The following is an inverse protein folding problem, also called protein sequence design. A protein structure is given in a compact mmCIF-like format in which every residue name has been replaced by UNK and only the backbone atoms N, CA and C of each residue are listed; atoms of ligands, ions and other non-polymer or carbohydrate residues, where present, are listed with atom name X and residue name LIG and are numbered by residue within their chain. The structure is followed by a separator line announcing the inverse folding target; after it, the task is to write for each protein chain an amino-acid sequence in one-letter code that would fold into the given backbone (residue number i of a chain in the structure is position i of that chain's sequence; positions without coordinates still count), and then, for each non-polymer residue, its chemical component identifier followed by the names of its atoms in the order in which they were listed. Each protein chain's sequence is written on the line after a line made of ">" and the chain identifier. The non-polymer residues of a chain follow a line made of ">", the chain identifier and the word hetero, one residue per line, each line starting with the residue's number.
data_IF_298398519432
#
_entry.id   IF_298398519432
#
_cell.length_a   1.000
_cell.length_b   1.000
_cell.length_c   1.000
_cell.angle_alpha   90.00
_cell.angle_beta   90.00
_cell.angle_gamma   90.00
#
_symmetry.space_group_name_H-M   'P 1'
#
loop_
_entity.id
_entity.type
_entity.pdbx_description
1 polymer ?
#
# COMPACT_ATOMS: atom_id res chain seq x y z
N UNK A 1 5.52 18.22 -9.98
CA UNK A 1 5.89 18.75 -11.03
C UNK A 1 5.08 18.34 -12.27
N UNK A 2 5.93 18.91 -13.60
CA UNK A 2 4.53 18.39 -15.09
C UNK A 2 5.84 17.28 -15.53
N UNK A 3 5.49 16.77 -16.96
CA UNK A 3 6.11 16.14 -17.95
C UNK A 3 6.93 16.95 -18.04
N UNK A 4 8.33 15.99 -18.59
CA UNK A 4 9.66 17.19 -19.11
C UNK A 4 10.09 15.54 -20.04
N UNK A 5 10.96 16.17 -21.29
CA UNK A 5 11.81 15.15 -21.95
C UNK A 5 12.41 14.19 -20.99
N UNK A 6 13.09 14.60 -19.89
CA UNK A 6 13.84 13.10 -18.95
C UNK A 6 12.30 11.91 -17.91
N UNK A 7 11.09 12.56 -18.42
CA UNK A 7 10.20 11.63 -17.19
C UNK A 7 9.78 10.10 -18.35
N UNK A 8 10.57 9.16 -17.69
CA UNK A 8 10.42 7.74 -18.05
C UNK A 8 8.88 7.30 -17.23
N UNK A 9 8.74 6.15 -18.23
CA UNK A 9 7.39 5.16 -17.93
C UNK A 9 7.12 5.21 -16.31
N UNK A 10 7.97 4.65 -15.73
CA UNK A 10 8.24 4.92 -14.11
C UNK A 10 8.03 5.85 -13.42
N UNK A 11 7.94 6.99 -13.95
CA UNK A 11 7.71 8.33 -13.59
C UNK A 11 5.87 8.66 -13.72
N UNK A 12 5.91 7.93 -15.33
CA UNK A 12 4.39 8.21 -15.46
C UNK A 12 3.86 7.70 -14.24
N UNK A 13 3.87 6.14 -14.21
CA UNK A 13 3.18 5.13 -13.62
C UNK A 13 3.26 5.48 -12.05
N UNK A 14 4.07 6.19 -11.28
CA UNK A 14 4.19 6.41 -9.83
C UNK A 14 3.00 7.60 -9.86
N UNK A 15 3.48 8.94 -10.69
CA UNK A 15 2.74 10.04 -10.86
C UNK A 15 1.06 9.63 -10.79
N UNK A 16 0.64 8.58 -11.84
CA UNK A 16 -0.73 8.06 -11.71
C UNK A 16 -1.01 7.48 -10.94
N UNK A 17 -0.74 6.62 -9.97
CA UNK A 17 -0.66 5.42 -8.42
C UNK A 17 -0.48 6.56 -7.35
N UNK A 18 -0.08 7.73 -7.54
CA UNK A 18 -0.09 8.92 -5.93
C UNK A 18 -1.30 9.16 -6.34
N UNK A 19 -1.73 9.87 -7.82
CA UNK A 19 -3.05 10.16 -7.90
C UNK A 19 -3.90 9.56 -7.57
N UNK A 20 -4.34 8.38 -7.29
CA UNK A 20 -5.14 7.75 -7.04
C UNK A 20 -4.88 8.19 -5.31
N UNK A 21 -3.82 7.50 -5.07
CA UNK A 21 -4.01 8.32 -3.50
C UNK A 21 -4.76 9.63 -3.22
N UNK A 22 -3.89 10.36 -3.81
CA UNK A 22 -5.07 11.74 -3.52
C UNK A 22 -6.73 11.96 -3.62
N UNK A 23 -6.96 11.08 -4.53
CA UNK A 23 -8.27 10.78 -4.85
C UNK A 23 -9.08 10.42 -3.39
N UNK A 24 -8.48 9.21 -3.19
CA UNK A 24 -9.18 8.62 -2.19
C UNK A 24 -8.84 9.61 -0.65
N UNK A 25 -7.67 10.36 -0.72
CA UNK A 25 -7.27 11.60 0.48
C UNK A 25 -8.50 12.56 0.42
N UNK A 26 -9.00 12.79 -0.72
CA UNK A 26 -9.82 13.99 -1.11
C UNK A 26 -11.33 12.95 -0.47
N UNK A 27 -11.86 12.58 -1.12
CA UNK A 27 -13.12 11.67 -0.37
C UNK A 27 -13.03 11.57 1.18
N UNK A 28 -12.53 10.91 1.67
CA UNK A 28 -11.67 11.21 3.21
C UNK A 28 -11.99 12.07 3.95
N UNK A 29 -11.82 13.49 3.34
CA UNK A 29 -11.79 14.89 4.05
C UNK A 29 -13.86 14.89 3.65
N UNK A 30 -14.07 14.68 2.41
CA UNK A 30 -15.85 15.00 2.24
C UNK A 30 -16.51 14.19 3.56
N UNK A 31 -16.05 12.38 3.76
CA UNK A 31 -16.50 11.50 4.47
C UNK A 31 -16.30 12.18 5.76
N UNK A 32 -15.37 12.71 6.62
CA UNK A 32 -14.84 13.56 7.88
C UNK A 32 -15.64 14.54 7.97
N UNK A 33 -16.08 15.13 7.44
CA UNK A 33 -17.02 16.05 7.26
C UNK A 33 -18.02 15.61 7.88
N UNK A 34 -18.54 14.25 7.59
CA UNK A 34 -19.66 13.43 8.16
C UNK A 34 -20.02 12.95 9.49
N UNK A 35 -18.22 12.84 9.86
CA UNK A 35 -18.52 12.21 11.35
C UNK A 35 -17.81 12.56 12.30
N UNK A 36 -17.77 14.23 12.29
CA UNK A 36 -16.83 15.16 13.20
C UNK A 36 -15.64 15.02 13.32
N UNK A 37 -14.90 14.07 12.89
CA UNK A 37 -13.48 14.36 13.56
C UNK A 37 -12.54 13.36 11.84
N UNK A 38 -11.24 13.21 12.57
CA UNK A 38 -10.48 12.08 11.88
C UNK A 38 -10.74 11.03 11.74
N UNK A 39 -10.88 10.22 10.44
CA UNK A 39 -11.00 9.02 10.57
C UNK A 39 -9.67 8.11 10.58
N UNK A 40 -9.31 6.61 11.24
CA UNK A 40 -8.70 5.84 11.08
C UNK A 40 -8.58 4.66 9.58
N UNK A 41 -7.40 4.95 9.25
CA UNK A 41 -7.57 4.05 7.63
C UNK A 41 -7.09 2.73 7.93
N UNK A 42 -7.41 1.67 7.14
CA UNK A 42 -7.16 0.44 7.22
C UNK A 42 -7.26 -0.28 5.68
N UNK A 43 -6.05 -0.21 4.92
CA UNK A 43 -5.61 -0.73 4.00
C UNK A 43 -6.00 -2.36 3.83
N UNK A 44 -6.18 -2.74 2.94
CA UNK A 44 -6.50 -3.96 2.57
C UNK A 44 -6.57 -4.64 0.74
N UNK A 45 -6.33 -6.08 0.76
CA UNK A 45 -6.45 -6.69 -0.76
C UNK A 45 -4.97 -6.85 -1.03
N UNK A 46 -4.99 -7.74 -2.22
CA UNK A 46 -3.59 -8.17 -2.60
C UNK A 46 -2.36 -6.78 -3.32
N UNK A 47 -3.28 -5.73 -3.37
CA UNK A 47 -2.45 -4.96 -4.08
C UNK A 47 -1.20 -4.08 -2.96
N UNK A 48 -2.22 -4.17 -1.99
CA UNK A 48 -1.68 -3.32 -0.80
C UNK A 48 -1.10 -3.87 -0.07
N UNK A 49 -1.31 -5.67 0.07
CA UNK A 49 -0.64 -6.62 0.67
C UNK A 49 0.66 -7.24 -0.10
N UNK A 50 1.08 -7.05 -0.99
CA UNK A 50 1.86 -7.36 -2.09
C UNK A 50 2.86 -6.59 -2.41
N UNK A 51 2.59 -4.87 -2.17
CA UNK A 51 3.41 -3.98 -2.44
C UNK A 51 3.85 -2.48 -1.18
N UNK A 52 4.75 -2.67 -0.40
CA UNK A 52 5.64 -1.45 -0.13
C UNK A 52 5.66 -0.60 -0.37
N UNK A 53 5.82 -0.15 -1.46
CA UNK A 53 5.40 1.27 -2.20
C UNK A 53 3.90 1.92 -2.15
N UNK A 54 2.74 1.07 -2.25
CA UNK A 54 1.59 1.09 -1.67
C UNK A 54 1.39 1.56 -0.80
N UNK A 55 1.61 1.10 0.55
CA UNK A 55 1.36 0.96 1.88
C UNK A 55 2.15 2.51 2.40
N UNK A 56 3.33 2.57 1.62
CA UNK A 56 3.90 4.12 2.38
C UNK A 56 3.58 5.05 1.33
N UNK A 57 2.95 5.17 0.13
CA UNK A 57 2.47 5.98 -0.99
C UNK A 57 1.13 6.64 0.06
N UNK A 58 0.17 5.40 0.32
CA UNK A 58 -0.93 5.92 1.24
C UNK A 58 -0.61 6.26 2.42
N UNK A 59 0.36 6.02 3.25
CA UNK A 59 0.89 6.86 4.74
C UNK A 59 1.11 8.32 4.15
N UNK A 60 1.99 8.01 3.47
CA UNK A 60 2.40 10.07 3.48
C UNK A 60 1.19 10.94 2.76
N UNK A 61 0.32 10.43 1.98
CA UNK A 61 -0.66 11.41 1.36
C UNK A 61 -1.53 11.22 2.37
N UNK A 62 -1.83 10.35 3.52
CA UNK A 62 -2.98 10.54 3.94
C UNK A 62 -2.48 11.24 5.49
N UNK A 63 -1.63 11.46 5.64
CA UNK A 63 -0.47 12.00 7.03
C UNK A 63 -1.25 13.55 6.91
N UNK A 64 -1.52 13.86 8.58
CA UNK A 64 -1.66 13.22 9.62
C UNK A 64 -2.56 12.12 10.01
N UNK A 65 -3.21 11.67 9.57
CA UNK A 65 -4.27 10.11 9.76
C UNK A 65 -3.53 9.09 9.78
N UNK A 66 -3.28 8.38 11.03
CA UNK A 66 -3.49 7.15 11.35
C UNK A 66 -3.83 6.25 9.96
N UNK A 67 -2.80 5.28 9.73
CA UNK A 67 -3.11 4.48 8.45
C UNK A 67 -2.26 3.12 9.03
N UNK A 68 -2.74 1.90 9.14
CA UNK A 68 -2.19 0.79 9.04
C UNK A 68 -3.07 0.07 7.75
N UNK A 69 -2.44 -1.34 7.88
CA UNK A 69 -2.76 -2.18 7.10
C UNK A 69 -3.25 -3.87 7.32
N UNK A 70 -3.87 -4.60 6.53
CA UNK A 70 -4.24 -5.91 7.21
C UNK A 70 -3.67 -6.57 6.00
N UNK A 71 -2.63 -7.71 6.72
CA UNK A 71 -2.36 -8.51 5.95
C UNK A 71 -2.86 -9.85 4.99
N UNK A 72 -3.98 -9.76 5.47
CA UNK A 72 -4.86 -10.81 4.61
C UNK A 72 -5.24 -10.18 3.28
N UNK A 73 -4.19 -10.96 1.73
CA UNK A 73 -4.87 -10.51 0.63
C UNK A 73 -6.51 -10.64 -0.01
N UNK A 74 -7.23 -11.23 1.01
CA UNK A 74 -8.74 -11.82 0.86
C UNK A 74 -9.62 -11.40 1.55
N UNK A 75 -9.31 -10.16 2.06
CA UNK A 75 -9.68 -9.18 3.50
C UNK A 75 -11.81 -9.61 3.24
N UNK A 76 -11.73 -9.03 2.01
CA UNK A 76 -13.35 -8.87 1.66
C UNK A 76 -13.92 -10.49 1.69
N UNK A 77 -13.18 -11.75 1.65
CA UNK A 77 -13.62 -13.08 1.42
C UNK A 77 -13.78 -13.35 2.79
N UNK A 78 -12.46 -13.53 3.52
CA UNK A 78 -12.74 -13.63 5.16
C UNK A 78 -13.92 -12.98 5.69
N UNK A 79 -13.62 -11.39 5.59
CA UNK A 79 -14.86 -10.97 6.36
C UNK A 79 -16.40 -11.54 5.44
N UNK A 80 -16.61 -11.77 4.51
CA UNK A 80 -18.12 -12.17 4.40
C UNK A 80 -18.17 -13.65 5.13
N UNK A 81 -16.99 -14.44 4.70
CA UNK A 81 -17.26 -16.26 5.74
C UNK A 81 -17.76 -15.86 6.86
N UNK A 82 -16.91 -14.81 7.84
CA UNK A 82 -17.05 -14.44 8.94
C UNK A 82 -18.43 -14.10 9.40
N UNK A 83 -18.91 -12.97 8.53
CA UNK A 83 -20.62 -12.73 8.60
C UNK A 83 -21.18 -13.63 8.48
N UNK A 84 -21.10 -14.86 7.44
CA UNK A 84 -21.81 -16.56 7.32
C UNK A 84 -21.65 -17.79 8.70
N UNK A 85 -20.51 -17.19 9.21
CA UNK A 85 -20.81 -17.84 10.22
C UNK A 85 -20.74 -17.48 11.73
N UNK A 86 -21.53 -15.82 11.71
CA UNK A 86 -21.72 -15.45 12.92
C UNK A 86 -20.72 -14.94 14.08
N UNK A 87 -19.55 -15.07 12.93
CA UNK A 87 -18.08 -14.77 13.77
C UNK A 87 -17.47 -13.13 13.89
N UNK A 88 -18.28 -12.70 14.50
CA UNK A 88 -17.64 -11.14 14.45
C UNK A 88 -17.31 -10.27 15.24
N UNK A 89 -17.01 -11.19 16.43
CA UNK A 89 -16.55 -10.54 17.26
C UNK A 89 -15.11 -10.71 17.38
N UNK A 90 -14.16 -11.46 16.74
CA UNK A 90 -12.70 -12.17 16.62
C UNK A 90 -11.89 -10.54 16.19
N UNK A 91 -10.89 -10.56 16.59
CA UNK A 91 -10.12 -9.72 16.98
C UNK A 91 -9.12 -9.89 15.87
N UNK A 92 -9.02 -9.13 15.11
CA UNK A 92 -8.09 -9.06 13.83
C UNK A 92 -6.72 -8.35 13.82
N UNK A 93 -5.35 -8.98 13.43
CA UNK A 93 -4.57 -8.00 13.74
C UNK A 93 -4.07 -7.04 12.36
N UNK A 94 -3.67 -5.93 13.36
CA UNK A 94 -3.76 -5.14 12.24
C UNK A 94 -2.05 -4.38 12.50
N UNK A 95 -1.39 -4.39 11.26
CA UNK A 95 0.11 -3.91 11.10
C UNK A 95 0.37 -2.63 11.06
N UNK A 96 0.86 -1.72 12.01
CA UNK A 96 1.09 -0.35 11.49
C UNK A 96 2.22 -0.50 9.90
N UNK A 97 2.02 0.77 9.23
CA UNK A 97 2.82 1.08 8.20
C UNK A 97 4.25 1.47 8.56
N UNK A 98 5.16 1.12 7.90
CA UNK A 98 6.31 1.43 8.72
C UNK A 98 7.87 1.32 7.58
N UNK A 99 8.68 1.23 8.02
CA UNK A 99 9.93 1.74 6.72
C UNK A 99 10.60 0.05 6.95
N UNK A 100 10.22 -0.60 7.60
CA UNK A 100 10.54 -2.58 7.42
C UNK A 100 9.73 -3.17 6.45
N UNK A 101 8.53 -2.26 6.19
CA UNK A 101 7.49 -3.08 5.22
C UNK A 101 8.38 -3.32 3.96
N UNK A 102 9.37 -3.66 3.24
CA UNK A 102 10.33 -3.57 1.97
C UNK A 102 10.72 -4.96 2.20
N UNK A 103 10.21 -5.90 1.17
CA UNK A 103 10.44 -6.84 0.59
C UNK A 103 12.19 -6.70 0.36
N UNK A 104 12.97 -7.89 1.01
CA UNK A 104 14.69 -7.90 0.89
C UNK A 104 14.86 -7.99 -1.02
N UNK A 105 15.65 -6.80 -0.91
CA UNK A 105 16.07 -6.91 -2.27
C UNK A 105 16.41 -8.03 -3.04
N UNK A 106 16.21 -8.85 -4.22
CA UNK A 106 16.92 -9.91 -5.01
C UNK A 106 18.31 -9.83 -5.29
N UNK A 107 19.02 -10.95 -4.56
CA UNK A 107 20.54 -10.48 -4.64
C UNK A 107 20.97 -10.57 -6.04
N UNK A 108 21.86 -10.16 -6.79
CA UNK A 108 21.77 -9.89 -8.24
C UNK A 108 22.82 -11.52 -8.32
N UNK A 109 22.13 -12.12 -9.12
CA UNK A 109 23.13 -13.44 -9.48
C UNK A 109 24.15 -13.03 -9.63
N UNK A 110 25.27 -13.48 -8.74
CA UNK A 110 27.11 -12.97 -9.40
C UNK A 110 27.31 -13.16 -10.79
N UNK A 111 27.98 -12.25 -11.65
CA UNK A 111 28.59 -12.19 -12.63
C UNK A 111 29.54 -13.01 -12.79
N UNK A 112 29.24 -14.09 -13.92
CA UNK A 112 29.97 -15.41 -13.82
C UNK A 112 31.03 -14.41 -15.21
N UNK A 113 32.28 -14.15 -14.08
CA UNK A 113 33.88 -13.74 -14.65
C UNK A 113 33.59 -14.99 -15.94
N UNK A 114 34.05 -14.51 -17.32
CA UNK A 114 34.65 -15.74 -18.36
C UNK A 114 36.29 -15.70 -17.83
N UNK A 115 36.73 -17.11 -17.52
CA UNK A 115 37.93 -17.45 -17.57
C UNK A 115 38.41 -17.56 -18.62
N UNK A 116 39.85 -16.61 -18.97
CA UNK A 116 40.22 -17.09 -20.34
C UNK A 116 41.63 -18.06 -20.07
N UNK A 117 41.95 -19.46 -20.83
CA UNK A 117 43.29 -19.86 -20.59
C UNK A 117 44.51 -18.75 -20.78
N UNK A 118 45.45 -19.66 -20.20
CA UNK A 118 46.75 -18.73 -20.60
C UNK A 118 47.52 -19.89 -21.35
#
# INVERSE_FOLDING_TARGET
>A
GGLSFGTGAVDILAGLMSGVCRLVAADLVELESTVGGPVEVVLGGGAVEASAWWRESFADVLAPRRVYHHPDPEVGATGAARVALGRLDAAVPLVAIGRTDEPPSPTPSGQRHPRYPS
#
